data_IF_662383793686
#
_entry.id   IF_662383793686
#
_cell.length_a   1.000
_cell.length_b   1.000
_cell.length_c   1.000
_cell.angle_alpha   90.00
_cell.angle_beta   90.00
_cell.angle_gamma   90.00
#
_symmetry.space_group_name_H-M   'P 1'
#
loop_
_entity.id
_entity.type
_entity.pdbx_description
1 polymer ?
#
# COMPACT_ATOMS: atom_id res chain seq x y z
N UNK A 1 -20.19 76.73 41.39
CA UNK A 1 -19.48 75.90 42.00
C UNK A 1 -19.01 74.52 41.09
N UNK A 2 -17.53 75.30 40.49
CA UNK A 2 -15.89 74.92 40.62
C UNK A 2 -16.28 73.21 40.67
N UNK A 3 -15.52 72.61 40.44
CA UNK A 3 -14.82 71.07 40.24
C UNK A 3 -14.89 70.23 39.15
N UNK A 4 -13.31 71.01 37.94
CA UNK A 4 -11.88 70.41 38.38
C UNK A 4 -12.22 68.77 37.45
N UNK A 5 -11.40 69.05 36.45
CA UNK A 5 -10.46 67.91 35.97
C UNK A 5 -9.44 68.34 35.18
N UNK A 6 -8.25 67.90 35.28
CA UNK A 6 -7.01 69.01 34.76
C UNK A 6 -6.16 67.64 33.65
N UNK A 7 -5.46 68.04 33.31
CA UNK A 7 -3.83 67.00 33.14
C UNK A 7 -4.03 66.69 31.24
N UNK A 8 -3.17 67.30 30.56
CA UNK A 8 -2.50 67.24 30.22
C UNK A 8 -1.69 66.36 28.78
N UNK A 9 -1.24 66.94 27.76
CA UNK A 9 -0.52 66.61 26.58
C UNK A 9 0.61 66.05 27.19
N UNK A 10 0.69 64.87 27.02
CA UNK A 10 2.46 64.82 27.24
C UNK A 10 2.51 63.64 25.73
N UNK A 11 3.67 63.98 25.26
CA UNK A 11 4.64 63.12 23.94
C UNK A 11 5.39 61.88 24.62
N UNK A 12 5.05 61.01 23.75
CA UNK A 12 5.68 59.90 24.07
C UNK A 12 5.83 59.28 22.51
N UNK A 13 7.06 58.98 22.14
CA UNK A 13 7.91 57.76 21.92
C UNK A 13 7.17 56.58 21.07
N UNK A 14 7.98 56.83 19.99
CA UNK A 14 7.73 55.24 18.70
C UNK A 14 8.46 53.91 19.53
N UNK A 15 7.64 52.70 19.50
CA UNK A 15 7.69 51.88 20.00
C UNK A 15 7.56 51.08 18.83
N UNK A 16 9.15 50.47 17.92
CA UNK A 16 8.97 49.40 17.28
C UNK A 16 8.71 48.22 17.88
N UNK A 17 7.53 47.38 17.66
CA UNK A 17 6.62 45.87 18.02
C UNK A 17 8.27 45.23 17.18
N UNK A 18 8.47 44.20 17.39
CA UNK A 18 9.52 43.30 17.09
C UNK A 18 8.32 42.16 16.93
N UNK A 19 7.85 41.90 15.47
CA UNK A 19 6.96 40.78 15.03
C UNK A 19 7.78 39.69 15.40
N UNK A 20 7.44 38.52 16.57
CA UNK A 20 8.15 37.29 16.57
C UNK A 20 7.13 36.48 15.59
N UNK A 21 8.05 36.52 14.33
CA UNK A 21 6.73 35.35 13.36
C UNK A 21 7.05 34.05 14.03
N UNK A 22 6.14 33.21 15.05
CA UNK A 22 6.10 31.65 15.33
C UNK A 22 6.11 30.59 13.65
N UNK A 23 7.06 30.48 12.89
CA UNK A 23 7.06 29.95 11.89
C UNK A 23 6.80 28.33 12.13
N UNK A 24 5.22 28.23 13.00
CA UNK A 24 4.86 27.08 13.01
C UNK A 24 4.46 26.41 11.62
N UNK A 25 5.63 25.47 10.84
CA UNK A 25 5.43 24.45 9.61
C UNK A 25 3.69 23.82 10.18
N UNK A 26 2.76 24.06 9.56
CA UNK A 26 1.21 23.40 9.92
C UNK A 26 1.64 22.40 8.61
N UNK A 27 1.99 21.09 8.82
CA UNK A 27 1.38 19.83 7.87
C UNK A 27 0.51 20.49 7.86
N UNK A 28 -0.13 20.29 6.24
CA UNK A 28 -0.96 20.57 5.98
C UNK A 28 -2.00 19.08 5.68
N UNK A 29 -2.28 18.62 7.00
CA UNK A 29 -3.05 17.45 6.19
C UNK A 29 -3.98 17.58 5.15
N UNK A 30 -3.75 16.79 3.97
CA UNK A 30 -4.98 16.73 3.54
C UNK A 30 -6.58 16.65 3.97
N UNK A 31 -7.23 17.91 3.75
CA UNK A 31 -8.71 18.50 4.12
C UNK A 31 -9.31 16.88 4.03
N UNK A 32 -10.19 16.31 4.82
CA UNK A 32 -10.98 15.47 4.21
C UNK A 32 -12.02 15.97 3.59
N UNK A 33 -12.43 15.08 2.54
CA UNK A 33 -13.57 15.53 1.42
C UNK A 33 -14.84 15.64 2.37
N UNK A 34 -15.58 17.00 1.85
CA UNK A 34 -16.84 17.17 2.13
C UNK A 34 -17.94 16.07 1.22
N UNK A 35 -18.30 14.91 1.89
CA UNK A 35 -19.50 14.57 1.40
C UNK A 35 -20.63 14.98 0.48
N UNK A 36 -21.00 15.68 1.81
CA UNK A 36 -22.18 16.73 1.15
C UNK A 36 -21.84 17.90 0.53
N UNK A 37 -20.76 18.72 0.55
CA UNK A 37 -20.75 19.78 -0.96
C UNK A 37 -20.39 19.05 -2.01
N UNK A 38 -19.84 17.51 -1.94
CA UNK A 38 -19.56 16.92 -3.37
C UNK A 38 -20.53 16.18 -3.88
N UNK A 39 -21.88 16.28 -2.91
CA UNK A 39 -22.97 15.40 -2.98
C UNK A 39 -23.94 17.19 -3.49
N UNK A 40 -24.09 17.36 -2.83
CA UNK A 40 -24.74 18.82 -3.83
C UNK A 40 -23.92 19.32 -5.01
N UNK A 41 -22.91 19.73 -5.11
CA UNK A 41 -22.11 20.08 -6.43
C UNK A 41 -22.32 19.05 -8.18
N UNK A 42 -22.34 17.98 -7.53
CA UNK A 42 -22.61 16.39 -8.40
C UNK A 42 -23.56 15.66 -8.51
N UNK A 43 -23.97 15.60 -7.59
CA UNK A 43 -25.11 14.29 -7.59
C UNK A 43 -26.77 15.01 -7.61
N UNK A 44 -26.73 16.21 -6.66
CA UNK A 44 -28.47 16.67 -6.11
C UNK A 44 -29.01 17.12 -7.23
N UNK A 45 -28.31 17.68 -8.59
CA UNK A 45 -29.22 18.31 -9.86
C UNK A 45 -29.91 16.68 -9.92
N UNK A 46 -29.58 15.81 -10.28
CA UNK A 46 -30.46 14.41 -10.51
C UNK A 46 -31.27 13.98 -9.21
N UNK A 47 -30.46 13.77 -8.16
CA UNK A 47 -30.90 12.87 -6.83
C UNK A 47 -31.36 14.09 -5.71
N UNK A 48 -31.70 15.17 -5.92
CA UNK A 48 -32.11 16.58 -5.40
C UNK A 48 -31.44 16.77 -4.05
N UNK A 49 -31.50 17.74 -3.41
CA UNK A 49 -30.45 18.24 -2.38
C UNK A 49 -31.32 17.33 -1.34
N UNK A 50 -32.47 16.66 -1.23
CA UNK A 50 -32.84 15.96 -0.08
C UNK A 50 -32.77 14.41 -0.13
N UNK A 51 -32.66 14.18 -1.40
CA UNK A 51 -32.05 12.83 -1.52
C UNK A 51 -33.32 11.61 -1.95
N UNK A 52 -34.73 12.71 -2.40
CA UNK A 52 -35.76 12.34 -3.04
C UNK A 52 -35.68 11.58 -4.33
N UNK A 53 -34.44 11.81 -5.15
CA UNK A 53 -34.63 11.50 -6.93
C UNK A 53 -35.87 12.26 -7.11
N UNK A 54 -36.37 11.66 -8.54
CA UNK A 54 -37.45 12.57 -9.18
C UNK A 54 -37.29 12.41 -11.22
N UNK A 55 -38.76 11.96 -11.89
CA UNK A 55 -38.45 11.89 -12.87
C UNK A 55 -37.77 10.50 -13.53
N UNK A 56 -36.79 10.48 -14.05
CA UNK A 56 -36.05 9.08 -13.93
C UNK A 56 -34.97 8.32 -13.23
N UNK A 57 -34.80 9.73 -12.16
CA UNK A 57 -33.29 9.26 -11.33
C UNK A 57 -34.42 8.37 -9.70
N UNK A 58 -34.26 7.60 -9.39
CA UNK A 58 -34.49 7.16 -8.17
C UNK A 58 -34.06 7.64 -7.02
N UNK A 59 -34.83 7.68 -5.85
CA UNK A 59 -34.86 8.09 -4.36
C UNK A 59 -33.19 7.45 -3.60
N UNK A 60 -32.79 8.24 -3.39
CA UNK A 60 -31.43 7.76 -1.99
C UNK A 60 -31.64 7.64 -1.19
N UNK A 61 -33.14 8.66 -0.58
CA UNK A 61 -33.46 8.46 1.06
C UNK A 61 -34.14 6.94 0.39
N UNK A 62 -34.04 6.33 1.91
CA UNK A 62 -35.01 5.14 1.95
C UNK A 62 -34.56 4.30 1.38
N UNK A 63 -33.60 4.14 0.58
CA UNK A 63 -33.54 3.19 -0.57
C UNK A 63 -32.59 1.92 -0.31
N UNK A 64 -33.28 0.91 -0.34
CA UNK A 64 -32.68 -0.60 0.29
C UNK A 64 -31.53 -0.88 -0.01
N UNK A 65 -31.12 -0.19 -1.22
CA UNK A 65 -29.83 -0.45 -1.70
C UNK A 65 -28.31 0.25 -1.18
N UNK A 66 -29.14 1.36 -0.92
CA UNK A 66 -27.96 2.52 -0.13
C UNK A 66 -28.20 2.29 1.17
N UNK A 67 -29.47 1.53 2.10
CA UNK A 67 -29.25 0.92 3.63
C UNK A 67 -28.87 -0.23 3.39
N UNK A 68 -28.23 -1.01 2.22
CA UNK A 68 -27.59 -2.39 2.52
C UNK A 68 -26.31 -2.08 3.35
N UNK A 69 -25.91 -3.40 4.11
CA UNK A 69 -24.48 -3.92 5.38
C UNK A 69 -23.69 -3.37 4.09
N UNK A 70 -23.36 -4.69 2.71
CA UNK A 70 -22.49 -4.31 1.79
C UNK A 70 -22.72 -3.00 0.79
N UNK A 71 -21.67 -2.28 0.42
CA UNK A 71 -21.63 -1.25 -0.27
C UNK A 71 -21.17 -1.53 -1.84
N UNK A 72 -20.72 -2.86 -2.05
CA UNK A 72 -20.46 -2.76 -3.42
C UNK A 72 -21.21 -2.48 -4.52
N UNK A 73 -22.29 -2.36 -4.51
CA UNK A 73 -23.16 -2.51 -5.47
C UNK A 73 -23.59 -1.03 -6.03
N UNK A 74 -23.11 -0.04 -4.68
CA UNK A 74 -23.31 1.62 -4.40
C UNK A 74 -21.82 1.67 -5.08
N UNK A 75 -20.87 1.74 -4.34
CA UNK A 75 -19.23 1.95 -4.92
C UNK A 75 -18.99 1.74 -6.42
N UNK A 76 -19.61 0.71 -6.88
CA UNK A 76 -19.58 0.49 -8.44
C UNK A 76 -20.58 1.25 -9.69
N UNK A 77 -21.46 1.03 -8.93
CA UNK A 77 -22.74 2.24 -9.36
C UNK A 77 -21.97 3.59 -9.31
N UNK A 78 -21.84 4.04 -8.52
CA UNK A 78 -20.81 5.96 -8.59
C UNK A 78 -19.21 5.60 -9.30
N UNK A 79 -18.60 4.85 -8.83
CA UNK A 79 -17.56 4.50 -10.41
C UNK A 79 -17.78 4.35 -11.57
N UNK A 80 -19.06 3.31 -11.87
CA UNK A 80 -18.80 2.85 -13.76
C UNK A 80 -20.05 3.56 -14.43
N UNK A 81 -21.42 4.80 -13.45
CA UNK A 81 -22.08 4.99 -13.37
C UNK A 81 -23.17 4.13 -13.84
N UNK A 82 -24.36 3.59 -14.26
CA UNK A 82 -25.34 3.36 -14.59
C UNK A 82 -26.78 3.35 -15.80
N UNK A 83 -27.00 2.47 -16.76
CA UNK A 83 -27.77 2.98 -17.29
C UNK A 83 -29.20 1.07 -17.65
N UNK A 84 -30.38 2.21 -17.84
CA UNK A 84 -31.23 1.13 -17.99
C UNK A 84 -31.80 1.11 -16.85
N UNK A 85 -33.06 0.28 -16.79
CA UNK A 85 -34.24 0.24 -15.87
C UNK A 85 -33.63 -0.25 -14.92
N UNK A 86 -34.15 0.36 -13.47
CA UNK A 86 -33.65 0.13 -12.08
C UNK A 86 -34.86 0.22 -11.21
N UNK A 87 -35.44 -1.16 -10.21
CA UNK A 87 -36.39 -1.02 -9.14
C UNK A 87 -36.70 -0.69 -8.05
N UNK A 88 -36.71 0.30 -7.62
CA UNK A 88 -36.25 0.55 -6.12
C UNK A 88 -37.99 1.09 -5.91
N UNK A 89 -38.27 0.10 -4.14
CA UNK A 89 -38.91 0.35 -3.46
C UNK A 89 -40.81 -0.02 -4.58
N UNK A 90 -40.86 -0.76 -5.59
CA UNK A 90 -41.69 -1.29 -6.73
C UNK A 90 -41.78 -0.33 -7.67
N UNK A 91 -40.78 0.82 -7.79
CA UNK A 91 -40.96 1.98 -9.02
C UNK A 91 -39.70 1.57 -9.30
N UNK A 92 -40.42 1.56 -11.04
CA UNK A 92 -39.21 1.99 -12.09
C UNK A 92 -38.38 3.26 -12.52
N UNK A 93 -37.56 3.14 -12.52
CA UNK A 93 -36.72 4.09 -12.98
C UNK A 93 -36.02 4.24 -13.87
N UNK A 94 -34.73 4.97 -15.27
CA UNK A 94 -34.55 4.62 -15.97
C UNK A 94 -33.51 5.46 -16.51
N UNK A 95 -33.51 6.28 -15.64
CA UNK A 95 -32.09 7.25 -15.90
C UNK A 95 -30.76 7.19 -15.80
N UNK A 96 -30.10 7.50 -16.45
CA UNK A 96 -28.48 7.36 -16.61
C UNK A 96 -27.68 8.25 -15.70
N UNK A 97 -26.85 7.68 -14.88
CA UNK A 97 -26.16 7.94 -14.46
C UNK A 97 -24.78 8.06 -14.93
N UNK A 98 -24.16 8.99 -14.78
CA UNK A 98 -22.60 9.12 -15.26
C UNK A 98 -21.95 8.69 -14.31
N UNK A 99 -20.53 8.21 -15.24
CA UNK A 99 -19.71 7.42 -14.80
C UNK A 99 -18.77 8.33 -14.13
N UNK A 100 -18.54 8.19 -12.59
CA UNK A 100 -17.49 9.11 -11.57
C UNK A 100 -15.75 8.55 -11.69
N UNK A 101 -15.80 7.40 -12.50
CA UNK A 101 -14.34 6.70 -11.64
C UNK A 101 -12.76 7.45 -12.29
N UNK A 102 -12.98 8.83 -13.29
CA UNK A 102 -12.16 9.54 -13.73
C UNK A 102 -12.50 11.08 -13.07
N UNK A 103 -13.09 10.98 -12.24
CA UNK A 103 -13.55 12.73 -11.74
C UNK A 103 -13.82 12.87 -10.68
N UNK A 104 -13.93 11.73 -9.63
CA UNK A 104 -13.44 11.71 -8.16
C UNK A 104 -12.59 10.96 -7.66
N UNK A 105 -11.02 11.34 -6.75
CA UNK A 105 -10.87 10.32 -5.84
C UNK A 105 -11.58 9.43 -5.27
N UNK A 106 -10.82 8.15 -4.97
CA UNK A 106 -11.05 7.34 -4.10
C UNK A 106 -11.92 8.21 -2.43
N UNK A 107 -11.03 9.15 -1.90
CA UNK A 107 -11.69 9.84 -0.76
C UNK A 107 -12.97 10.94 -0.95
N UNK A 108 -12.90 11.02 -2.07
CA UNK A 108 -14.39 11.57 -2.55
C UNK A 108 -15.56 10.91 -2.52
N UNK A 109 -15.34 10.08 -2.99
CA UNK A 109 -16.42 8.93 -3.45
C UNK A 109 -16.67 7.88 -2.04
N UNK A 110 -15.53 8.28 -1.40
CA UNK A 110 -16.00 7.58 -0.01
C UNK A 110 -16.71 8.65 0.68
N UNK A 111 -16.12 9.70 0.51
CA UNK A 111 -17.19 10.78 1.67
C UNK A 111 -18.28 11.19 1.18
N UNK A 112 -18.75 10.84 -0.45
CA UNK A 112 -19.71 11.05 -0.91
C UNK A 112 -20.85 10.34 -0.36
N UNK A 113 -20.39 9.01 -0.37
CA UNK A 113 -21.22 7.63 -0.22
C UNK A 113 -21.80 7.66 1.05
N UNK A 114 -20.46 8.19 2.04
CA UNK A 114 -20.87 8.00 3.97
C UNK A 114 -22.35 9.02 3.85
N UNK A 115 -21.90 10.31 3.38
CA UNK A 115 -22.87 11.60 3.17
C UNK A 115 -24.36 10.27 2.84
N UNK A 116 -24.42 9.97 1.61
CA UNK A 116 -25.41 9.16 1.13
C UNK A 116 -26.15 8.11 2.05
N UNK A 117 -25.27 7.51 2.97
CA UNK A 117 -25.46 6.58 3.47
C UNK A 117 -26.15 6.80 5.21
N UNK A 118 -25.72 7.98 5.71
CA UNK A 118 -26.00 8.69 6.79
C UNK A 118 -27.41 9.76 6.59
N UNK A 119 -27.06 10.29 5.61
CA UNK A 119 -28.16 11.65 5.38
C UNK A 119 -30.03 10.80 5.32
N UNK A 120 -30.90 11.69 5.47
CA UNK A 120 -32.26 11.34 5.37
C UNK A 120 -32.89 10.18 5.73
N UNK A 121 -32.22 9.81 7.38
CA UNK A 121 -32.41 8.38 7.68
C UNK A 121 -32.02 7.50 7.47
N UNK A 122 -31.22 7.35 6.49
CA UNK A 122 -30.59 6.12 6.25
C UNK A 122 -29.60 5.98 7.28
N UNK A 123 -29.58 4.33 7.59
CA UNK A 123 -28.50 3.93 8.72
C UNK A 123 -28.20 2.75 8.06
N UNK A 124 -26.97 3.00 7.23
CA UNK A 124 -25.95 1.98 6.99
C UNK A 124 -24.41 2.35 7.64
N UNK A 125 -23.37 1.14 7.03
CA UNK A 125 -22.36 1.42 7.23
C UNK A 125 -21.23 2.53 6.26
N UNK A 126 -20.42 3.81 7.07
CA UNK A 126 -19.92 4.27 6.07
C UNK A 126 -18.78 3.31 5.41
N UNK A 127 -18.49 4.20 3.79
CA UNK A 127 -17.82 3.60 2.72
C UNK A 127 -16.38 3.90 3.55
N UNK A 128 -15.16 2.83 3.26
CA UNK A 128 -13.98 3.57 3.62
C UNK A 128 -13.07 3.89 1.91
N UNK A 129 -12.42 4.51 2.22
CA UNK A 129 -11.56 4.96 1.08
C UNK A 129 -10.99 3.79 0.01
N UNK A 130 -10.46 2.64 1.55
CA UNK A 130 -10.24 1.32 0.87
C UNK A 130 -11.17 0.37 0.14
N UNK A 131 -12.16 0.45 0.47
CA UNK A 131 -13.20 -0.23 -0.24
C UNK A 131 -13.52 0.53 -1.75
N UNK A 132 -13.34 2.02 -1.73
CA UNK A 132 -13.47 2.12 -2.83
C UNK A 132 -12.12 1.87 -4.05
N UNK A 133 -11.02 2.29 -3.32
CA UNK A 133 -9.86 2.02 -3.87
C UNK A 133 -9.95 0.42 -4.77
N UNK A 134 -10.41 -0.79 -3.83
CA UNK A 134 -10.83 -1.98 -4.00
C UNK A 134 -11.81 -2.16 -5.55
N UNK A 135 -12.93 -1.39 -4.97
CA UNK A 135 -13.45 -1.69 -5.95
C UNK A 135 -13.14 -1.04 -7.15
N UNK A 136 -12.54 0.10 -8.07
CA UNK A 136 -11.79 0.98 -8.54
C UNK A 136 -10.80 -0.22 -9.06
N UNK A 137 -10.09 -1.17 -8.50
CA UNK A 137 -9.08 -2.17 -9.05
C UNK A 137 -10.22 -2.83 -10.16
N UNK A 138 -9.31 -2.83 -11.45
CA UNK A 138 -9.46 -3.79 -12.48
C UNK A 138 -9.92 -5.22 -12.11
N UNK A 139 -11.47 -5.74 -12.18
CA UNK A 139 -11.57 -7.18 -12.02
C UNK A 139 -10.48 -8.09 -12.17
N UNK A 140 -10.21 -8.82 -11.06
CA UNK A 140 -8.72 -9.39 -11.06
C UNK A 140 -8.89 -10.17 -11.86
N UNK A 141 -7.99 -10.60 -13.07
CA UNK A 141 -7.85 -11.19 -14.12
C UNK A 141 -7.30 -12.78 -13.05
N UNK A 142 -8.08 -14.01 -13.67
CA UNK A 142 -7.91 -15.29 -13.59
C UNK A 142 -6.39 -15.20 -13.21
N UNK A 143 -5.74 -16.41 -12.51
CA UNK A 143 -4.67 -16.43 -12.02
C UNK A 143 -3.85 -17.30 -13.34
N UNK A 144 -4.75 -17.98 -14.07
CA UNK A 144 -3.76 -18.92 -14.93
C UNK A 144 -4.05 -17.91 -16.21
N UNK A 145 -4.59 -17.04 -16.42
CA UNK A 145 -4.79 -16.00 -17.50
C UNK A 145 -3.55 -15.23 -17.47
N UNK A 146 -3.63 -14.25 -15.97
CA UNK A 146 -2.44 -13.61 -15.62
C UNK A 146 -1.14 -14.95 -16.19
N UNK A 147 -1.15 -15.32 -15.55
CA UNK A 147 0.42 -16.67 -15.48
C UNK A 147 0.70 -16.92 -17.27
N UNK A 148 -0.29 -17.03 -17.86
CA UNK A 148 -0.17 -17.51 -19.67
C UNK A 148 0.15 -15.52 -20.29
N UNK A 149 -0.27 -14.59 -19.90
CA UNK A 149 0.50 -13.89 -20.71
C UNK A 149 1.27 -13.18 -19.88
N UNK A 150 2.05 -13.31 -18.82
CA UNK A 150 3.12 -12.52 -18.16
C UNK A 150 3.82 -13.17 -17.59
N UNK A 151 4.03 -14.78 -17.17
CA UNK A 151 4.73 -15.21 -16.11
C UNK A 151 5.57 -16.50 -17.23
N UNK A 152 4.26 -17.16 -18.21
CA UNK A 152 4.97 -18.46 -18.90
C UNK A 152 5.67 -18.15 -19.99
N UNK A 153 6.50 -16.64 -20.54
CA UNK A 153 7.04 -16.71 -21.94
C UNK A 153 8.95 -17.25 -20.98
N UNK A 154 8.88 -16.74 -19.50
CA UNK A 154 9.94 -17.25 -19.19
C UNK A 154 10.03 -18.26 -17.99
N UNK A 155 9.11 -18.88 -17.14
CA UNK A 155 8.58 -19.83 -16.42
C UNK A 155 7.79 -21.38 -17.45
N UNK A 156 7.50 -20.87 -18.59
CA UNK A 156 7.01 -21.63 -19.08
C UNK A 156 5.24 -22.31 -19.08
N UNK A 157 4.53 -22.72 -19.38
CA UNK A 157 3.69 -22.78 -19.71
C UNK A 157 2.88 -23.83 -17.91
N UNK A 158 3.95 -24.98 -18.30
CA UNK A 158 3.83 -25.62 -16.84
C UNK A 158 4.31 -25.40 -15.92
N UNK A 159 5.21 -24.47 -15.86
CA UNK A 159 5.76 -24.19 -14.52
C UNK A 159 7.00 -24.86 -14.31
N UNK A 160 7.80 -25.26 -15.43
CA UNK A 160 8.82 -26.01 -15.33
C UNK A 160 10.16 -25.56 -15.24
N UNK A 161 10.09 -23.97 -15.87
CA UNK A 161 11.09 -22.65 -16.14
C UNK A 161 12.11 -23.82 -17.69
N UNK A 162 13.11 -22.83 -17.26
CA UNK A 162 14.19 -23.03 -18.37
C UNK A 162 15.67 -23.22 -17.57
N UNK A 163 16.72 -23.08 -18.43
CA UNK A 163 18.39 -22.91 -17.71
C UNK A 163 18.31 -21.79 -17.36
N UNK A 164 17.79 -20.53 -17.54
CA UNK A 164 17.83 -19.71 -16.73
C UNK A 164 16.85 -19.12 -15.67
N UNK A 165 15.71 -19.52 -15.72
CA UNK A 165 14.72 -18.93 -14.96
C UNK A 165 14.06 -20.45 -14.16
N UNK A 166 14.08 -20.50 -12.37
CA UNK A 166 13.79 -21.66 -11.74
C UNK A 166 12.69 -22.00 -12.34
N UNK A 167 12.16 -24.36 -11.97
CA UNK A 167 10.85 -24.58 -11.79
C UNK A 167 10.12 -23.60 -11.09
N UNK A 168 8.92 -23.61 -10.80
CA UNK A 168 7.72 -23.18 -10.38
C UNK A 168 6.73 -23.98 -9.43
N UNK A 169 6.93 -25.56 -10.59
CA UNK A 169 6.47 -26.62 -10.04
C UNK A 169 7.50 -27.27 -8.98
N UNK A 170 6.67 -27.73 -7.67
CA UNK A 170 7.65 -28.08 -6.61
C UNK A 170 8.77 -27.49 -6.21
N UNK A 171 8.34 -26.37 -6.47
CA UNK A 171 9.51 -25.21 -6.19
C UNK A 171 9.13 -24.89 -4.61
N UNK A 172 10.78 -25.09 -3.50
CA UNK A 172 10.15 -25.59 -1.98
C UNK A 172 9.87 -24.00 -1.31
N UNK A 173 10.16 -22.61 -2.48
CA UNK A 173 9.69 -21.40 -1.97
C UNK A 173 7.99 -21.03 -2.37
N UNK A 174 7.40 -21.66 -3.58
CA UNK A 174 6.62 -21.92 -3.93
C UNK A 174 5.57 -22.35 -3.00
N UNK A 175 5.95 -23.32 -2.54
CA UNK A 175 5.12 -24.64 -1.58
C UNK A 175 5.49 -23.83 -0.22
N UNK A 176 6.11 -23.05 -0.13
CA UNK A 176 6.27 -22.70 1.90
C UNK A 176 4.33 -22.38 2.32
N UNK A 177 4.66 -22.85 3.39
CA UNK A 177 3.06 -22.53 4.38
C UNK A 177 3.17 -20.88 4.39
N UNK A 178 4.32 -19.72 4.81
CA UNK A 178 4.43 -18.37 4.97
C UNK A 178 5.03 -18.21 2.86
N UNK A 179 3.75 -17.62 2.50
CA UNK A 179 4.07 -17.17 0.64
C UNK A 179 4.80 -15.65 0.76
N UNK A 180 5.38 -15.13 1.59
CA UNK A 180 6.01 -13.81 1.55
C UNK A 180 7.13 -13.73 0.82
N UNK A 181 8.10 -14.80 0.90
CA UNK A 181 9.19 -14.69 -0.12
C UNK A 181 8.71 -14.92 -1.56
N UNK A 182 7.80 -15.68 -1.98
CA UNK A 182 7.10 -15.70 -3.30
C UNK A 182 7.03 -14.74 -3.32
N UNK A 183 6.05 -13.69 -3.01
CA UNK A 183 5.52 -12.45 -3.32
C UNK A 183 6.42 -11.24 -3.29
N UNK A 184 7.31 -11.27 -2.60
CA UNK A 184 8.38 -10.45 -2.46
C UNK A 184 8.91 -10.55 -3.93
N UNK A 185 9.37 -11.77 -3.95
CA UNK A 185 9.58 -11.95 -6.01
C UNK A 185 9.11 -11.58 -6.58
N UNK A 186 8.04 -11.55 -6.89
CA UNK A 186 6.98 -11.26 -8.16
C UNK A 186 6.43 -9.85 -7.51
N UNK A 187 6.58 -8.99 -6.45
CA UNK A 187 6.13 -7.68 -6.06
C UNK A 187 7.25 -6.75 -6.71
N UNK A 188 8.51 -7.25 -6.21
CA UNK A 188 9.74 -6.65 -6.19
C UNK A 188 10.84 -7.02 -7.39
N UNK A 189 10.21 -8.15 -8.20
CA UNK A 189 11.57 -8.89 -8.96
C UNK A 189 12.89 -9.83 -8.01
N UNK A 190 13.63 -9.53 -9.02
CA UNK A 190 14.76 -10.45 -8.44
C UNK A 190 15.74 -10.37 -9.41
N UNK A 191 16.96 -10.14 -8.64
CA UNK A 191 18.16 -10.69 -10.28
C UNK A 191 19.39 -10.93 -9.26
N UNK A 192 20.43 -11.82 -9.60
CA UNK A 192 21.42 -12.35 -9.07
C UNK A 192 21.20 -14.00 -8.90
N UNK A 193 22.25 -14.73 -8.04
CA UNK A 193 22.50 -16.04 -8.20
C UNK A 193 21.22 -16.63 -7.51
N UNK A 194 20.20 -17.84 -7.52
CA UNK A 194 19.56 -18.05 -7.15
C UNK A 194 19.59 -19.82 -6.82
N UNK A 195 19.87 -20.31 -5.96
CA UNK A 195 19.86 -21.76 -6.22
C UNK A 195 18.41 -22.52 -5.67
N UNK A 196 18.16 -23.41 -6.50
CA UNK A 196 16.46 -24.12 -6.33
C UNK A 196 17.02 -25.33 -6.76
N UNK A 197 16.22 -26.43 -5.77
CA UNK A 197 16.76 -28.07 -5.87
C UNK A 197 18.45 -28.53 -6.59
N UNK A 198 19.55 -27.72 -5.69
CA UNK A 198 20.58 -27.48 -5.80
C UNK A 198 21.07 -26.90 -7.56
N UNK A 199 20.52 -26.46 -8.63
CA UNK A 199 20.71 -26.16 -9.77
C UNK A 199 20.85 -24.48 -9.18
N UNK A 200 21.94 -23.78 -9.67
CA UNK A 200 21.81 -22.13 -9.90
C UNK A 200 21.38 -21.50 -11.03
N UNK A 201 20.58 -20.48 -10.96
CA UNK A 201 19.87 -19.71 -11.64
C UNK A 201 19.98 -17.99 -11.55
N UNK A 202 20.22 -17.84 -12.73
CA UNK A 202 20.50 -16.17 -12.69
C UNK A 202 19.91 -15.57 -13.80
N UNK A 203 18.65 -15.85 -14.18
CA UNK A 203 17.34 -14.82 -15.31
C UNK A 203 17.09 -13.77 -14.06
N UNK A 204 17.10 -13.13 -14.75
CA UNK A 204 16.28 -11.79 -14.35
C UNK A 204 15.07 -12.09 -14.44
N UNK A 205 14.30 -11.70 -12.94
CA UNK A 205 12.61 -11.83 -12.74
C UNK A 205 12.26 -10.11 -12.51
N UNK A 206 11.25 -9.49 -13.53
CA UNK A 206 10.87 -8.36 -13.98
C UNK A 206 10.11 -8.32 -11.82
N UNK A 207 10.08 -6.52 -12.03
CA UNK A 207 8.85 -6.49 -10.55
C UNK A 207 7.75 -6.33 -11.39
N UNK A 208 6.77 -6.32 -10.90
CA UNK A 208 5.55 -6.26 -11.12
C UNK A 208 4.77 -5.22 -10.21
N UNK A 209 5.26 -4.54 -9.27
CA UNK A 209 4.92 -3.87 -8.55
C UNK A 209 4.69 -2.25 -9.53
N UNK A 210 3.14 -1.52 -9.48
CA UNK A 210 2.51 -1.02 -9.89
C UNK A 210 2.11 -1.50 -11.35
N UNK A 211 2.47 -2.53 -11.79
CA UNK A 211 2.12 -2.92 -13.01
C UNK A 211 0.85 -3.88 -12.95
N UNK A 212 0.82 -4.91 -11.82
CA UNK A 212 -0.52 -5.49 -11.63
C UNK A 212 -0.80 -5.05 -10.11
N UNK A 213 -2.32 -5.08 -9.87
CA UNK A 213 -2.83 -4.98 -9.02
C UNK A 213 -2.43 -5.74 -7.56
N UNK A 214 -2.75 -5.72 -6.18
CA UNK A 214 -2.65 -6.47 -5.15
C UNK A 214 -3.10 -7.82 -5.30
N UNK A 215 -4.53 -7.64 -6.16
CA UNK A 215 -5.63 -8.45 -6.22
C UNK A 215 -5.16 -9.47 -7.40
N UNK A 216 -4.27 -8.74 -8.61
CA UNK A 216 -3.86 -9.20 -9.56
C UNK A 216 -2.45 -10.80 -9.13
N UNK A 217 -2.00 -9.76 -8.21
CA UNK A 217 -0.96 -10.47 -7.99
C UNK A 217 -1.04 -11.86 -7.01
N UNK A 218 -1.87 -11.47 -6.22
CA UNK A 218 -2.57 -12.87 -5.04
C UNK A 218 -3.59 -13.67 -5.91
N UNK A 219 -4.15 -13.23 -7.11
CA UNK A 219 -4.40 -14.38 -8.18
C UNK A 219 -3.59 -15.10 -8.73
N UNK A 220 -2.48 -14.51 -9.35
CA UNK A 220 -1.65 -15.41 -10.25
C UNK A 220 -0.43 -15.68 -9.10
N UNK A 221 -0.42 -15.69 -7.66
CA UNK A 221 0.42 -16.41 -6.80
C UNK A 221 -0.26 -17.74 -6.57
N UNK A 222 -1.84 -17.66 -6.23
CA UNK A 222 -2.57 -18.37 -5.80
C UNK A 222 -2.77 -19.66 -6.93
N UNK A 223 -2.91 -19.17 -8.50
CA UNK A 223 -3.09 -20.32 -9.44
C UNK A 223 -1.17 -20.93 -9.43
N UNK A 224 -0.01 -20.13 -9.29
CA UNK A 224 0.87 -20.94 -9.10
C UNK A 224 1.11 -21.74 -8.38
N UNK A 225 0.85 -21.81 -6.44
CA UNK A 225 0.70 -22.46 -5.42
C UNK A 225 -0.95 -23.82 -5.12
N UNK A 226 -1.40 -23.48 -6.75
CA UNK A 226 -2.24 -24.84 -6.70
C UNK A 226 -1.74 -25.38 -7.90
N UNK A 227 -0.96 -25.39 -8.49
CA UNK A 227 -0.76 -25.61 -10.03
C UNK A 227 0.03 -26.99 -10.38
N UNK A 228 -0.06 -27.87 -10.86
CA UNK A 228 1.23 -28.54 -11.70
C UNK A 228 1.98 -29.21 -10.27
N UNK A 229 0.71 -29.75 -8.89
CA UNK A 229 1.16 -30.82 -8.04
C UNK A 229 1.23 -29.98 -7.26
N UNK A 230 1.68 -28.45 -7.29
CA UNK A 230 1.95 -27.70 -5.89
C UNK A 230 0.36 -27.97 -5.12
N UNK A 231 0.65 -28.00 -3.60
CA UNK A 231 -0.51 -28.08 -2.98
C UNK A 231 -0.20 -27.28 -1.82
N UNK A 232 -0.08 -25.60 -1.86
CA UNK A 232 0.08 -24.86 -1.19
C UNK A 232 -0.97 -23.79 -0.44
N UNK A 233 -1.33 -23.44 0.59
CA UNK A 233 -2.59 -22.36 0.64
C UNK A 233 -2.69 -21.28 0.02
N UNK A 234 -3.60 -20.50 -0.68
CA UNK A 234 -4.18 -19.24 -1.05
C UNK A 234 -2.91 -18.09 -0.91
N UNK A 235 -3.26 -17.04 -1.51
CA UNK A 235 -2.73 -15.70 -1.42
C UNK A 235 -3.08 -15.17 -1.47
N UNK A 236 -3.60 -14.08 -0.39
CA UNK A 236 -4.67 -13.28 -0.09
C UNK A 236 -4.23 -11.37 -0.68
N UNK A 237 -4.86 -10.36 -1.21
CA UNK A 237 -4.51 -9.34 -1.47
C UNK A 237 -3.32 -8.72 -0.23
N UNK A 238 -4.29 -8.93 1.36
CA UNK A 238 -3.60 -8.61 2.22
C UNK A 238 -2.06 -9.02 2.55
N UNK A 239 -1.78 -10.15 2.35
CA UNK A 239 -0.71 -10.94 2.46
C UNK A 239 0.67 -9.95 1.14
N UNK A 240 -0.31 -9.78 0.03
CA UNK A 240 0.43 -8.75 -1.38
C UNK A 240 0.74 -7.37 -0.56
N UNK A 241 0.08 -7.04 -0.26
CA UNK A 241 -0.33 -5.26 0.34
C UNK A 241 0.95 -5.31 1.49
N UNK A 242 1.16 -6.73 1.84
CA UNK A 242 2.22 -6.25 3.90
C UNK A 242 3.59 -6.84 2.96
N UNK A 243 3.62 -7.64 1.84
CA UNK A 243 4.98 -7.82 0.69
C UNK A 243 5.24 -6.67 0.06
N UNK A 244 4.16 -5.86 -0.28
CA UNK A 244 4.38 -4.61 -1.06
C UNK A 244 5.07 -3.36 0.08
N UNK A 245 4.51 -3.46 1.02
CA UNK A 245 5.23 -2.36 2.31
C UNK A 245 6.52 -3.48 2.71
N UNK A 246 7.97 -2.64 3.34
CA UNK A 246 8.96 -2.98 2.97
C UNK A 246 9.60 -4.52 3.62
N UNK A 247 9.80 -5.40 2.19
CA UNK A 247 10.13 -6.41 2.31
C UNK A 247 10.61 -7.13 3.09
N UNK A 248 10.01 -8.50 2.96
CA UNK A 248 10.07 -9.77 3.86
C UNK A 248 11.43 -10.32 4.39
N UNK A 249 11.53 -10.08 5.94
CA UNK A 249 12.53 -10.76 7.20
C UNK A 249 12.85 -12.12 6.39
N UNK A 250 12.18 -13.29 5.69
CA UNK A 250 13.04 -14.17 5.51
C UNK A 250 13.66 -14.27 3.98
N UNK A 251 13.66 -12.91 3.18
CA UNK A 251 14.45 -12.51 2.00
C UNK A 251 15.64 -12.02 2.74
N UNK A 252 15.68 -11.21 4.08
CA UNK A 252 16.62 -10.46 4.51
C UNK A 252 17.19 -11.63 5.49
N UNK A 253 16.66 -12.45 6.01
CA UNK A 253 17.28 -13.34 7.03
C UNK A 253 18.30 -14.81 6.00
N UNK A 254 17.81 -14.78 4.85
CA UNK A 254 18.74 -15.22 3.49
C UNK A 254 20.20 -14.45 2.77
N UNK A 255 19.80 -13.65 2.70
CA UNK A 255 20.90 -12.49 2.49
C UNK A 255 21.84 -12.11 3.57
N UNK A 256 21.53 -12.13 4.79
CA UNK A 256 22.26 -12.65 5.80
C UNK A 256 23.03 -13.45 6.37
N UNK A 257 22.55 -14.67 6.11
CA UNK A 257 23.38 -15.69 6.15
C UNK A 257 24.24 -15.99 5.15
N UNK A 258 24.30 -15.53 3.55
CA UNK A 258 25.06 -15.55 2.97
C UNK A 258 26.00 -14.88 3.12
N UNK A 259 26.06 -13.48 3.31
CA UNK A 259 26.91 -12.22 2.71
C UNK A 259 26.74 -11.70 4.53
N UNK A 260 26.53 -11.92 5.62
CA UNK A 260 26.69 -11.17 6.58
C UNK A 260 27.47 -11.84 7.70
N UNK A 261 26.56 -12.80 8.02
CA UNK A 261 26.87 -13.82 9.15
C UNK A 261 28.07 -14.14 9.20
N UNK A 262 28.78 -14.74 8.25
CA UNK A 262 30.22 -14.69 8.24
C UNK A 262 31.32 -14.03 9.42
N UNK A 263 30.85 -12.73 9.25
CA UNK A 263 31.64 -11.53 10.18
C UNK A 263 30.38 -11.71 11.40
N UNK A 264 28.83 -11.62 11.81
CA UNK A 264 28.41 -11.17 12.56
C UNK A 264 27.98 -11.90 13.51
N UNK A 265 28.31 -13.14 12.63
CA UNK A 265 27.56 -14.23 13.76
C UNK A 265 26.11 -14.57 13.12
N UNK A 266 25.91 -16.29 12.96
CA UNK A 266 24.67 -16.74 12.74
C UNK A 266 23.59 -16.26 13.58
N UNK A 267 23.39 -16.18 14.44
CA UNK A 267 22.71 -15.17 15.50
C UNK A 267 22.50 -13.68 15.42
N UNK A 268 23.44 -13.15 14.90
CA UNK A 268 23.65 -11.60 14.71
C UNK A 268 24.66 -10.96 16.48
N UNK A 269 25.31 -12.34 16.81
CA UNK A 269 25.88 -12.84 18.23
C UNK A 269 27.38 -11.91 18.09
N UNK A 270 27.80 -11.66 16.92
CA UNK A 270 29.14 -10.97 16.73
C UNK A 270 30.35 -12.04 16.45
N UNK A 271 31.27 -11.28 16.50
CA UNK A 271 32.40 -12.36 15.66
C UNK A 271 33.65 -11.25 15.23
N UNK A 272 34.08 -11.34 14.45
CA UNK A 272 34.88 -10.24 13.22
C UNK A 272 34.08 -8.87 13.36
N UNK A 273 32.78 -8.93 13.10
CA UNK A 273 32.09 -7.91 12.90
C UNK A 273 31.48 -7.86 14.51
N UNK A 274 30.85 -6.65 14.99
CA UNK A 274 29.90 -6.48 15.65
C UNK A 274 29.07 -6.84 15.86
N UNK A 275 28.69 -7.93 17.56
CA UNK A 275 27.22 -8.10 17.10
C UNK A 275 25.80 -6.97 17.20
N UNK A 276 25.04 -7.79 16.33
CA UNK A 276 23.96 -6.97 16.03
C UNK A 276 22.46 -7.57 16.86
N UNK A 277 22.40 -8.45 17.17
CA UNK A 277 21.68 -8.94 18.47
C UNK A 277 22.14 -8.11 19.35
N UNK A 278 20.43 -7.24 19.83
CA UNK A 278 20.22 -6.13 20.84
C UNK A 278 21.15 -4.76 20.52
N UNK A 279 21.87 -4.68 19.86
CA UNK A 279 22.94 -3.63 19.69
C UNK A 279 21.93 -2.38 19.61
N UNK A 280 22.58 -1.58 20.42
CA UNK A 280 21.61 -0.19 20.74
C UNK A 280 21.93 0.91 19.34
N UNK A 281 22.82 0.50 18.37
CA UNK A 281 22.76 1.20 17.23
C UNK A 281 22.30 0.52 16.02
N UNK A 282 21.68 -0.57 16.31
CA UNK A 282 20.43 -1.45 15.41
C UNK A 282 18.89 -0.92 15.91
N UNK A 283 19.04 -1.32 17.27
CA UNK A 283 18.03 -0.38 18.01
C UNK A 283 17.69 0.72 17.91
N UNK A 284 17.44 1.02 17.00
CA UNK A 284 16.93 2.82 17.13
C UNK A 284 16.26 3.13 16.37
N UNK A 285 15.37 3.90 16.56
CA UNK A 285 14.30 4.25 15.40
C UNK A 285 14.81 4.78 14.15
N UNK A 286 15.76 5.06 13.91
CA UNK A 286 16.11 6.15 12.69
C UNK A 286 17.35 5.09 12.23
N UNK A 287 17.26 4.38 11.34
CA UNK A 287 17.92 3.12 10.41
C UNK A 287 18.89 4.10 9.89
N UNK A 288 19.48 5.64 9.54
CA UNK A 288 20.06 5.61 8.69
C UNK A 288 21.19 5.77 8.86
N UNK A 289 22.13 5.42 9.76
CA UNK A 289 23.54 4.91 10.31
C UNK A 289 23.68 3.80 10.03
N UNK A 290 22.65 2.76 10.02
CA UNK A 290 22.76 1.46 10.01
C UNK A 290 22.89 1.37 8.20
N UNK A 291 21.95 2.00 7.79
CA UNK A 291 21.99 1.67 6.14
C UNK A 291 23.09 2.47 5.92
N UNK A 292 23.61 3.63 6.26
CA UNK A 292 24.98 4.16 5.47
C UNK A 292 26.18 3.01 5.75
N UNK A 293 26.04 2.46 6.95
CA UNK A 293 27.25 1.40 6.98
C UNK A 293 27.22 0.28 5.98
N UNK A 294 26.00 -0.34 5.76
CA UNK A 294 25.48 -1.19 5.10
C UNK A 294 25.49 -0.89 3.53
N UNK A 295 25.33 0.91 3.19
CA UNK A 295 25.79 0.71 1.42
C UNK A 295 26.68 1.04 1.43
N UNK A 296 27.41 1.75 2.27
CA UNK A 296 28.84 2.76 1.48
C UNK A 296 29.91 1.55 2.44
N UNK A 297 29.55 0.69 3.14
CA UNK A 297 30.83 0.30 4.17
C UNK A 297 31.10 1.01 5.32
N UNK A 298 31.85 0.55 6.46
CA UNK A 298 32.98 0.86 6.85
C UNK A 298 33.98 0.21 7.93
N UNK A 299 35.25 0.67 7.86
CA UNK A 299 36.35 0.01 8.07
C UNK A 299 36.84 -1.34 7.48
N UNK A 300 36.55 -2.78 7.95
CA UNK A 300 36.52 -3.71 7.52
C UNK A 300 35.52 -4.25 7.23
N UNK A 301 33.75 -3.51 7.40
CA UNK A 301 32.61 -3.74 6.85
C UNK A 301 32.78 -3.25 5.19
N UNK A 302 32.29 -4.51 4.18
CA UNK A 302 32.36 -4.03 2.75
C UNK A 302 31.24 -2.99 2.36
N UNK A 303 31.49 -2.64 1.51
CA UNK A 303 30.12 -1.67 0.89
C UNK A 303 29.40 -1.93 0.15
N UNK A 304 28.04 -2.56 0.53
CA UNK A 304 26.85 -3.61 -0.34
C UNK A 304 26.23 -2.82 -1.72
N UNK A 305 26.83 -1.43 -1.84
CA UNK A 305 26.45 -0.45 -2.94
C UNK A 305 26.84 -1.01 -4.51
N UNK A 306 26.05 -1.11 -4.96
CA UNK A 306 26.16 -1.98 -6.21
C UNK A 306 26.21 -3.26 -6.15
N UNK A 307 26.61 -4.26 -4.97
CA UNK A 307 26.69 -5.07 -5.06
C UNK A 307 24.99 -6.17 -4.34
N UNK A 308 24.39 -5.22 -4.11
CA UNK A 308 23.11 -5.53 -4.14
C UNK A 308 21.95 -4.99 -3.97
N UNK A 309 21.02 -5.14 -4.81
CA UNK A 309 19.96 -4.69 -5.11
C UNK A 309 19.23 -3.52 -3.96
N UNK A 310 19.18 -1.98 -3.83
CA UNK A 310 18.42 -1.67 -2.72
C UNK A 310 17.04 -2.07 -1.71
N UNK A 311 15.78 -3.12 -3.06
CA UNK A 311 15.57 -3.69 -2.04
C UNK A 311 16.27 -5.13 -1.28
N UNK A 312 16.49 -5.74 -1.32
CA UNK A 312 17.83 -6.84 -0.36
C UNK A 312 18.51 -5.87 0.24
N UNK A 313 18.76 -4.53 0.63
CA UNK A 313 19.52 -4.04 1.65
C UNK A 313 18.33 -3.97 2.33
N UNK A 314 17.33 -3.54 1.76
CA UNK A 314 16.25 -3.36 2.51
C UNK A 314 15.50 -4.28 3.64
N UNK A 315 15.80 -5.37 2.38
CA UNK A 315 15.10 -7.01 3.45
C UNK A 315 16.10 -7.05 4.63
N UNK A 316 17.46 -6.87 4.30
CA UNK A 316 18.42 -7.40 4.94
C UNK A 316 18.20 -6.44 6.30
N UNK A 317 18.70 -5.28 5.93
CA UNK A 317 18.11 -4.10 7.30
C UNK A 317 17.14 -4.81 7.55
N UNK A 318 16.35 -4.69 7.56
CA UNK A 318 14.56 -5.20 8.09
C UNK A 318 14.75 -6.41 9.25
N UNK A 319 15.78 -7.80 8.01
CA UNK A 319 15.44 -8.39 9.45
C UNK A 319 16.40 -8.69 10.18
N UNK A 320 18.00 -7.67 10.39
CA UNK A 320 18.43 -7.41 11.20
C UNK A 320 17.72 -6.61 12.35
N UNK A 321 16.34 -5.30 11.91
CA UNK A 321 16.48 -4.51 12.71
C UNK A 321 15.05 -5.45 13.81
N UNK A 322 14.29 -6.37 13.19
CA UNK A 322 13.46 -7.27 13.59
C UNK A 322 13.61 -8.33 14.55
N UNK A 323 15.15 -8.79 14.37
CA UNK A 323 15.90 -10.11 14.61
C UNK A 323 16.47 -9.93 15.94
N UNK A 324 16.50 -11.12 16.81
CA UNK A 324 17.07 -11.32 18.00
C UNK A 324 17.21 -9.96 19.30
N UNK A 325 15.84 -9.44 19.31
CA UNK A 325 15.83 -8.80 20.54
C UNK A 325 15.64 -7.23 19.96
N UNK A 326 15.89 -7.06 18.66
CA UNK A 326 15.67 -5.85 18.53
C UNK A 326 14.58 -5.73 17.60
N UNK A 327 13.76 -4.83 17.85
CA UNK A 327 12.38 -4.16 17.79
C UNK A 327 11.88 -3.00 16.71
N UNK A 328 12.17 -3.00 16.13
CA UNK A 328 12.60 -1.58 14.87
C UNK A 328 11.61 -2.02 13.63
N UNK A 329 11.08 -0.88 13.23
CA UNK A 329 10.36 -0.71 12.12
C UNK A 329 11.60 -1.55 11.04
N UNK A 330 10.52 -1.48 10.16
CA UNK A 330 11.39 -1.98 8.58
C UNK A 330 11.32 -1.14 7.85
N UNK A 331 12.84 -1.57 6.77
CA UNK A 331 13.09 -0.60 6.33
C UNK A 331 12.25 -0.87 4.70
N UNK A 332 12.03 0.57 4.42
CA UNK A 332 12.10 1.42 3.00
C UNK A 332 13.12 0.82 2.03
N UNK A 333 12.50 0.77 0.25
CA UNK A 333 14.04 0.82 -0.48
C UNK A 333 13.75 2.24 -0.50
N UNK A 334 13.12 3.48 -0.01
CA UNK A 334 13.15 4.87 -0.10
C UNK A 334 14.18 5.05 0.45
N UNK A 335 14.03 4.51 1.84
CA UNK A 335 15.19 5.01 2.81
C UNK A 335 16.82 4.25 1.99
N UNK A 336 16.45 3.27 1.48
CA UNK A 336 17.93 2.45 0.80
C UNK A 336 18.18 3.95 -0.25
N UNK A 337 17.76 3.96 -1.19
CA UNK A 337 17.71 4.91 -1.80
C UNK A 337 18.26 6.07 -1.45
N UNK A 338 17.90 6.64 -0.46
CA UNK A 338 17.78 8.05 0.15
C UNK A 338 20.16 8.15 0.93
N UNK A 339 19.98 7.33 0.60
CA UNK A 339 22.00 7.25 1.24
C UNK A 339 22.53 7.46 0.05
N UNK A 340 23.66 8.78 -0.06
CA UNK A 340 24.25 9.27 -1.10
C UNK A 340 25.75 8.34 -1.07
#
# INVERSE_FOLDING_TARGET
>A
MIGTLRVVVISGIALAALIVADSHSAVMGAATPDGKQIFLLNCAVCHRPNGAGGGPYPPLAGNPDVNAIDSANIIQTVLNGRTGPITVNGVQYGGNMPSWRGQLSDAEIAAVLTYVRTAWRNSAPAVSEDQVAAARAPEALSGAALFAAKCSTCHQSAGQGTDAYPPLAGNSVVTAADPSAMIAVIVNGRSGPLSVNGKTYNGQMPTWKGQLSNADIASVATYVRSSWGNDAPPVTEEQVAAAGSPVSTQVGAAIFAKNCAACHGSKGDGGVGPALAENPHVNVANPTMMLTTIVQGRNLMPSWRGQLAASDIAAVATYIRSSWGNNEPAVTVQEVSAIK
#
